data_IF_708355905122
#
_entry.id   IF_708355905122
#
_cell.length_a   1.000
_cell.length_b   1.000
_cell.length_c   1.000
_cell.angle_alpha   90.00
_cell.angle_beta   90.00
_cell.angle_gamma   90.00
#
_symmetry.space_group_name_H-M   'P 1'
#
loop_
_entity.id
_entity.type
_entity.pdbx_description
1 polymer ?
#
# COMPACT_ATOMS: atom_id res chain seq x y z
N UNK A 1 -8.85 0.26 41.10
CA UNK A 1 -7.80 -0.73 40.48
C UNK A 1 -6.26 0.02 40.19
N UNK A 2 -5.47 -0.49 40.69
CA UNK A 2 -4.27 0.34 40.83
C UNK A 2 -3.03 -0.02 39.94
N UNK A 3 -2.83 0.88 39.17
CA UNK A 3 -2.11 0.61 38.00
C UNK A 3 -0.34 0.02 38.12
N UNK A 4 -0.23 0.73 39.63
CA UNK A 4 0.97 0.54 40.17
C UNK A 4 0.75 -0.03 41.31
N UNK A 5 1.75 -1.15 41.71
CA UNK A 5 1.55 -1.59 43.06
C UNK A 5 3.07 -1.45 43.51
N UNK A 6 3.33 -1.10 44.72
CA UNK A 6 4.57 -1.77 45.50
C UNK A 6 4.10 -2.87 46.55
N UNK A 7 5.54 -3.43 46.32
CA UNK A 7 5.52 -4.85 46.66
C UNK A 7 6.65 -5.06 47.56
N UNK A 8 6.56 -5.26 48.90
CA UNK A 8 7.75 -5.35 49.81
C UNK A 8 7.94 -6.92 49.34
N UNK A 9 7.34 -7.78 49.06
CA UNK A 9 7.74 -9.30 49.03
C UNK A 9 7.62 -9.79 48.01
N UNK A 10 8.55 -9.07 46.70
CA UNK A 10 9.07 -9.39 45.73
C UNK A 10 10.20 -10.48 45.81
N UNK A 11 9.82 -11.73 45.96
CA UNK A 11 10.61 -13.21 45.78
C UNK A 11 11.30 -12.99 44.83
N UNK A 12 12.63 -13.03 44.45
CA UNK A 12 13.38 -13.83 43.32
C UNK A 12 12.54 -14.82 42.87
N UNK A 13 11.81 -14.64 42.61
CA UNK A 13 10.98 -15.63 41.32
C UNK A 13 12.40 -14.86 39.65
N UNK A 14 13.90 -15.81 40.60
CA UNK A 14 14.22 -16.28 39.52
C UNK A 14 12.98 -16.57 38.07
N UNK A 15 12.87 -15.87 37.61
CA UNK A 15 12.68 -15.74 36.03
C UNK A 15 13.56 -16.49 35.40
N UNK A 16 13.47 -17.80 35.37
CA UNK A 16 14.16 -18.80 34.61
C UNK A 16 15.01 -18.65 34.35
N UNK A 17 16.25 -18.72 34.09
CA UNK A 17 17.75 -18.67 33.58
C UNK A 17 18.52 -16.98 33.81
N UNK A 18 19.18 -16.71 34.89
CA UNK A 18 19.72 -16.19 35.17
C UNK A 18 21.47 -16.43 34.88
N UNK A 19 21.43 -17.76 34.26
CA UNK A 19 22.20 -18.08 33.37
C UNK A 19 22.09 -18.05 31.88
N UNK A 20 21.20 -17.22 31.38
CA UNK A 20 21.29 -16.21 30.31
C UNK A 20 21.75 -15.43 30.13
N UNK A 21 22.44 -14.71 30.76
CA UNK A 21 23.25 -13.33 31.05
C UNK A 21 23.90 -13.66 29.41
N UNK A 22 24.00 -13.12 28.53
CA UNK A 22 24.63 -12.58 27.50
C UNK A 22 24.48 -13.64 26.22
N UNK A 23 23.42 -14.23 26.24
CA UNK A 23 23.05 -14.93 24.72
C UNK A 23 21.85 -13.77 24.16
N UNK A 24 22.49 -12.61 23.38
CA UNK A 24 21.59 -11.82 22.42
C UNK A 24 20.76 -12.63 21.52
N UNK A 25 19.53 -12.98 21.41
CA UNK A 25 18.95 -13.94 20.59
C UNK A 25 19.84 -12.99 19.14
N UNK A 26 20.14 -14.15 18.28
CA UNK A 26 20.81 -13.85 16.17
C UNK A 26 19.94 -13.11 15.84
N UNK A 27 18.40 -12.65 16.27
CA UNK A 27 17.05 -12.61 16.01
C UNK A 27 17.04 -10.55 15.76
N UNK A 28 17.89 -10.19 17.35
CA UNK A 28 17.76 -8.83 17.21
C UNK A 28 18.94 -8.38 16.74
N UNK A 29 20.06 -9.14 16.46
CA UNK A 29 21.66 -8.66 15.90
C UNK A 29 20.95 -8.32 14.01
N UNK A 30 19.60 -9.27 13.21
CA UNK A 30 19.35 -9.58 12.26
C UNK A 30 18.46 -8.17 12.14
N UNK A 31 17.22 -8.09 13.07
CA UNK A 31 16.86 -6.68 13.11
C UNK A 31 17.27 -5.81 13.56
N UNK A 32 18.32 -5.20 13.65
CA UNK A 32 19.33 -4.55 14.20
C UNK A 32 19.90 -3.99 12.73
N UNK A 33 20.63 -4.70 11.63
CA UNK A 33 20.71 -4.92 10.67
C UNK A 33 19.48 -4.52 9.49
N UNK A 34 18.35 -5.12 9.61
CA UNK A 34 17.31 -5.42 8.26
C UNK A 34 16.27 -4.26 8.80
N UNK A 35 16.34 -3.33 9.86
CA UNK A 35 15.65 -2.48 9.94
C UNK A 35 15.87 -1.07 9.43
N UNK A 36 17.12 -0.83 9.53
CA UNK A 36 17.54 0.46 9.02
C UNK A 36 17.68 0.19 7.37
N UNK A 37 17.79 -1.00 7.00
CA UNK A 37 17.89 -1.25 5.46
C UNK A 37 16.48 -1.02 5.21
N UNK A 38 15.22 -1.71 5.84
CA UNK A 38 14.11 -1.07 5.47
C UNK A 38 13.72 -0.03 5.59
N UNK A 39 13.88 1.00 6.59
CA UNK A 39 13.99 2.26 6.71
C UNK A 39 14.37 3.30 5.66
N UNK A 40 15.74 3.33 5.14
CA UNK A 40 16.23 3.69 4.33
C UNK A 40 15.35 3.66 2.74
N UNK A 41 14.73 2.28 2.56
CA UNK A 41 14.37 2.07 1.43
C UNK A 41 12.60 2.67 1.69
N UNK A 42 12.11 2.28 2.65
CA UNK A 42 10.77 2.93 2.74
C UNK A 42 10.60 4.53 2.68
N UNK A 43 11.89 5.22 3.13
CA UNK A 43 12.24 6.74 3.32
C UNK A 43 12.52 7.06 1.76
N UNK A 44 13.21 6.29 1.28
CA UNK A 44 13.06 6.46 -0.43
C UNK A 44 11.81 7.02 -0.91
N UNK A 45 11.51 5.46 -0.32
CA UNK A 45 10.00 5.25 -1.43
C UNK A 45 8.80 6.36 -1.60
N UNK A 46 9.28 6.77 0.25
CA UNK A 46 8.31 8.18 0.64
C UNK A 46 8.65 9.69 -0.06
N UNK A 47 10.11 9.82 -0.52
CA UNK A 47 10.55 10.70 -0.96
C UNK A 47 10.18 11.07 -2.13
N UNK A 48 9.90 9.27 -2.94
CA UNK A 48 9.45 9.31 -4.84
C UNK A 48 7.95 9.60 -4.81
N UNK A 49 6.91 8.96 -3.79
CA UNK A 49 5.85 9.51 -3.54
C UNK A 49 5.04 10.80 -3.24
N UNK A 50 6.19 11.15 -2.40
CA UNK A 50 5.70 13.30 -1.79
C UNK A 50 5.86 13.75 -3.04
N UNK A 51 7.09 13.67 -4.51
CA UNK A 51 7.09 14.44 -5.79
C UNK A 51 5.85 14.95 -6.04
N UNK A 52 5.72 16.36 -6.50
CA UNK A 52 4.50 16.73 -7.48
C UNK A 52 4.57 15.73 -8.24
N UNK A 53 5.66 15.82 -9.09
CA UNK A 53 5.31 15.40 -10.47
C UNK A 53 5.19 13.68 -10.46
N UNK A 54 4.48 13.16 -9.45
CA UNK A 54 3.69 11.83 -9.30
C UNK A 54 2.25 12.27 -8.93
N UNK A 55 2.07 13.47 -9.11
CA UNK A 55 0.14 13.95 -9.07
C UNK A 55 0.09 12.53 -9.96
N UNK A 56 0.15 12.32 -10.98
CA UNK A 56 -0.77 11.15 -12.07
C UNK A 56 -1.56 9.87 -11.33
N UNK A 57 -0.90 9.60 -10.22
CA UNK A 57 -1.61 8.64 -9.35
C UNK A 57 -2.61 8.93 -8.89
N UNK A 58 -3.41 9.90 -8.72
CA UNK A 58 -5.05 10.08 -9.12
C UNK A 58 -5.08 9.80 -6.65
N UNK A 59 -6.71 9.36 -6.78
CA UNK A 59 -6.79 8.94 -5.69
C UNK A 59 -6.10 8.05 -4.35
N UNK A 60 -5.77 7.16 -4.96
CA UNK A 60 -5.02 5.77 -4.45
C UNK A 60 -3.31 6.11 -3.86
N UNK A 61 -2.88 7.93 -4.37
CA UNK A 61 -1.32 8.17 -3.93
C UNK A 61 -1.83 8.34 -2.23
N UNK A 62 -2.33 8.95 -1.68
CA UNK A 62 -2.42 9.50 -0.62
C UNK A 62 -3.16 8.12 0.06
N UNK A 63 -3.84 7.03 0.33
CA UNK A 63 -3.37 5.85 0.70
C UNK A 63 -1.92 5.27 0.96
N UNK A 64 -1.15 4.82 -0.48
CA UNK A 64 0.26 4.73 -0.49
C UNK A 64 1.31 5.67 0.01
N UNK A 65 1.13 6.68 0.26
CA UNK A 65 1.76 7.76 1.09
C UNK A 65 1.31 7.39 2.44
N UNK A 66 0.30 7.75 2.97
CA UNK A 66 -0.44 7.04 3.97
C UNK A 66 0.43 5.70 4.76
N UNK A 67 0.46 4.87 3.72
CA UNK A 67 0.81 3.13 4.08
C UNK A 67 2.56 2.94 3.99
N UNK A 68 3.18 3.84 3.34
CA UNK A 68 4.57 4.08 3.21
C UNK A 68 4.60 5.19 4.65
N UNK A 69 4.22 6.02 5.21
CA UNK A 69 4.64 6.69 6.79
C UNK A 69 4.24 5.98 7.67
N UNK A 70 3.38 5.32 7.70
CA UNK A 70 3.45 4.02 8.86
C UNK A 70 4.24 2.87 8.73
N UNK A 71 5.02 2.77 7.92
CA UNK A 71 6.06 1.81 7.69
C UNK A 71 7.35 2.25 7.78
N UNK A 72 7.38 3.27 7.78
CA UNK A 72 8.61 4.07 7.78
C UNK A 72 8.78 4.63 9.62
N UNK A 73 7.21 5.07 10.25
CA UNK A 73 7.27 4.89 11.77
C UNK A 73 7.68 3.83 12.42
N UNK A 74 6.87 2.79 11.99
CA UNK A 74 7.10 1.14 12.60
C UNK A 74 8.51 1.01 12.84
N UNK A 75 9.50 1.07 11.25
CA UNK A 75 10.40 0.40 11.51
C UNK A 75 11.60 1.32 11.70
N UNK A 76 11.13 2.93 11.82
CA UNK A 76 11.88 3.46 13.04
C UNK A 76 11.98 2.81 14.69
N UNK A 77 10.74 2.97 15.04
CA UNK A 77 10.36 2.31 16.50
C UNK A 77 10.86 0.97 16.55
N UNK A 78 11.10 -0.06 15.80
CA UNK A 78 11.81 -1.43 15.96
C UNK A 78 13.14 -1.30 15.63
N UNK A 79 13.66 -0.49 15.02
CA UNK A 79 14.66 -0.24 15.08
C UNK A 79 15.69 0.55 16.39
N UNK A 80 14.68 1.36 16.90
CA UNK A 80 15.26 1.90 18.29
C UNK A 80 14.49 0.72 19.85
N UNK A 81 13.72 0.32 19.43
CA UNK A 81 13.64 -0.95 20.81
C UNK A 81 14.81 -1.55 20.70
N UNK A 82 14.66 -2.08 19.34
CA UNK A 82 16.49 -3.54 18.67
C UNK A 82 17.23 -2.81 19.07
N UNK A 83 18.02 -1.11 18.76
CA UNK A 83 19.18 -0.74 19.83
C UNK A 83 19.07 -0.77 20.98
N UNK A 84 18.02 -0.57 21.29
CA UNK A 84 18.01 -0.54 23.16
C UNK A 84 17.91 -1.95 24.09
N UNK A 85 17.96 -2.75 23.26
CA UNK A 85 17.78 -4.27 23.88
C UNK A 85 19.36 -4.31 23.46
N UNK A 86 20.25 -4.22 22.58
CA UNK A 86 21.54 -4.68 22.05
C UNK A 86 22.53 -3.73 22.85
N UNK A 87 22.49 -2.38 22.81
CA UNK A 87 23.42 -1.59 23.58
C UNK A 87 23.56 -1.91 25.08
N UNK A 88 23.18 -2.66 25.68
CA UNK A 88 23.29 -3.02 27.06
C UNK A 88 24.05 -1.75 28.09
N UNK A 89 23.05 -0.63 28.10
CA UNK A 89 23.36 0.84 28.53
C UNK A 89 23.59 -0.27 29.99
N UNK A 90 25.05 0.09 30.73
CA UNK A 90 25.44 -0.98 31.62
C UNK A 90 24.83 0.21 32.63
N UNK A 91 24.26 -0.75 33.84
CA UNK A 91 24.37 -0.23 35.42
C UNK A 91 23.75 0.31 35.75
N UNK A 92 21.99 1.12 35.09
CA UNK A 92 21.30 1.77 35.69
C UNK A 92 19.81 0.81 35.83
N UNK A 93 19.61 -0.20 36.41
CA UNK A 93 18.22 -0.88 36.07
C UNK A 93 16.90 0.10 36.39
N UNK A 94 17.24 1.29 37.25
CA UNK A 94 15.92 2.41 38.36
C UNK A 94 15.90 3.49 36.65
N UNK A 95 16.02 3.19 35.79
CA UNK A 95 15.65 4.22 35.07
C UNK A 95 14.29 4.52 34.50
N UNK A 96 13.30 5.35 34.89
CA UNK A 96 12.00 5.62 34.26
C UNK A 96 12.29 6.10 32.78
N UNK A 97 13.18 6.61 32.10
CA UNK A 97 13.65 6.96 30.79
C UNK A 97 13.02 5.64 29.83
N UNK A 98 13.64 4.66 30.53
CA UNK A 98 13.75 3.51 29.78
C UNK A 98 12.79 2.73 29.24
N UNK A 99 12.08 2.91 30.54
CA UNK A 99 10.05 2.99 30.91
C UNK A 99 9.08 3.42 29.87
N UNK A 100 9.38 4.33 29.86
CA UNK A 100 8.83 5.82 28.97
C UNK A 100 8.84 5.31 27.78
N UNK A 101 10.42 5.24 27.33
CA UNK A 101 10.82 4.45 26.00
C UNK A 101 10.20 3.76 25.83
N UNK A 102 10.64 2.69 26.25
CA UNK A 102 9.65 1.48 25.90
C UNK A 102 7.87 1.24 26.03
N UNK A 103 7.68 2.02 27.28
CA UNK A 103 5.97 2.36 26.41
C UNK A 103 5.42 3.17 25.22
N UNK A 104 6.29 4.12 25.28
CA UNK A 104 6.22 4.64 24.02
C UNK A 104 6.31 4.31 22.48
N UNK A 105 7.57 2.97 22.32
CA UNK A 105 7.69 2.57 21.44
C UNK A 105 6.78 1.38 21.19
N UNK A 106 5.72 0.90 22.65
CA UNK A 106 4.67 -0.17 22.47
C UNK A 106 3.69 0.46 22.15
N UNK A 107 3.41 1.51 22.26
CA UNK A 107 1.99 1.85 21.86
C UNK A 107 2.31 2.65 19.92
N UNK A 108 3.12 3.16 20.16
CA UNK A 108 3.77 3.60 18.68
C UNK A 108 3.60 2.33 17.45
N UNK A 109 4.38 0.98 18.26
CA UNK A 109 4.13 0.14 17.24
C UNK A 109 3.17 -0.71 16.73
N UNK A 110 2.28 -0.57 18.07
CA UNK A 110 0.98 -1.66 17.56
C UNK A 110 0.06 -0.56 17.16
N UNK A 111 0.14 0.82 17.52
CA UNK A 111 -0.89 1.64 16.56
C UNK A 111 -0.57 1.84 15.10
N UNK A 112 0.78 2.15 14.48
CA UNK A 112 1.40 1.93 13.42
C UNK A 112 1.13 0.40 12.92
N UNK A 113 1.43 -0.33 12.93
CA UNK A 113 0.54 -1.71 13.10
C UNK A 113 -0.40 -1.90 12.74
N UNK A 114 -1.29 -1.64 13.40
CA UNK A 114 -2.93 -1.33 13.37
C UNK A 114 -3.21 -0.61 12.30
N UNK A 115 -2.77 0.84 12.63
CA UNK A 115 -2.99 1.80 10.90
C UNK A 115 -2.67 1.16 9.35
N UNK A 116 -0.90 0.80 9.41
CA UNK A 116 -0.58 -0.13 8.13
C UNK A 116 -1.63 -0.98 7.83
N UNK A 117 -2.22 -1.84 8.36
CA UNK A 117 -2.92 -3.29 7.63
C UNK A 117 -4.72 -2.69 7.49
N UNK A 118 -4.94 -1.49 8.83
CA UNK A 118 -6.61 -0.76 7.73
C UNK A 118 -5.95 -0.15 6.79
N UNK A 119 -4.91 0.34 6.48
CA UNK A 119 -4.82 1.60 5.19
C UNK A 119 -4.37 0.25 3.82
N UNK A 120 -4.12 -0.68 4.10
CA UNK A 120 -3.99 -1.81 3.25
C UNK A 120 -5.74 -2.61 3.12
N UNK A 121 -6.16 -2.63 3.87
CA UNK A 121 -7.72 -3.25 3.61
C UNK A 121 -8.34 -2.04 3.00
N UNK A 122 -8.35 -0.65 3.43
CA UNK A 122 -8.96 0.18 2.55
C UNK A 122 -8.71 -0.07 1.21
N UNK A 123 -7.31 0.44 0.88
CA UNK A 123 -6.49 0.06 -0.50
C UNK A 123 -7.34 -1.01 -1.02
N UNK A 124 -7.19 -2.16 -0.66
CA UNK A 124 -8.22 -3.07 -1.56
C UNK A 124 -9.60 -3.13 -1.37
N UNK A 125 -10.25 -2.62 -0.53
CA UNK A 125 -11.55 -2.24 -0.82
C UNK A 125 -12.36 -1.25 -1.81
N UNK A 126 -11.22 -0.04 -1.92
CA UNK A 126 -11.59 1.06 -3.38
C UNK A 126 -11.10 -0.05 -4.05
N UNK A 127 -10.33 -0.83 -4.44
CA UNK A 127 -10.34 -1.15 -5.87
C UNK A 127 -11.14 -2.32 -6.31
N UNK A 128 -11.58 -3.30 -5.05
CA UNK A 128 -12.96 -3.80 -5.31
C UNK A 128 -14.00 -3.43 -5.84
N UNK A 129 -14.39 -1.88 -5.20
CA UNK A 129 -15.65 -1.19 -5.69
C UNK A 129 -14.93 -0.71 -6.75
N UNK A 130 -14.01 -0.23 -6.77
CA UNK A 130 -13.67 0.11 -8.76
C UNK A 130 -13.45 -0.64 -10.17
N UNK A 131 -13.31 -2.11 -9.30
CA UNK A 131 -13.78 -3.01 -10.75
C UNK A 131 -14.72 -3.57 -10.64
N UNK A 132 -15.61 -4.09 -9.71
CA UNK A 132 -16.99 -4.67 -9.53
C UNK A 132 -17.99 -3.25 -10.22
N UNK A 133 -17.73 -2.11 -10.24
CA UNK A 133 -18.92 -1.04 -10.47
C UNK A 133 -18.37 -0.19 -11.92
N UNK A 134 -18.15 -0.54 -12.75
CA UNK A 134 -17.86 0.49 -13.75
C UNK A 134 -19.00 1.86 -14.12
N UNK A 135 -17.99 2.75 -14.40
CA UNK A 135 -18.60 4.01 -14.38
C UNK A 135 -20.22 4.68 -14.10
N UNK A 136 -21.17 3.76 -14.90
CA UNK A 136 -22.47 4.07 -15.17
C UNK A 136 -23.29 4.65 -13.88
N UNK A 137 -22.91 3.79 -13.04
CA UNK A 137 -23.70 3.96 -11.84
C UNK A 137 -22.97 4.97 -10.66
N UNK A 138 -21.97 5.42 -10.97
CA UNK A 138 -20.93 6.04 -10.36
C UNK A 138 -21.65 7.67 -9.60
N UNK A 139 -22.89 8.05 -9.69
CA UNK A 139 -24.22 8.91 -9.91
C UNK A 139 -24.97 8.65 -8.68
N UNK A 140 -25.59 7.10 -8.45
CA UNK A 140 -26.73 7.35 -7.79
C UNK A 140 -26.42 6.34 -6.53
N UNK A 141 -25.07 5.89 -6.25
CA UNK A 141 -24.80 5.05 -5.12
C UNK A 141 -23.39 5.79 -4.33
N UNK A 142 -23.16 7.00 -4.73
CA UNK A 142 -21.96 7.31 -4.62
C UNK A 142 -21.48 8.22 -2.73
N UNK A 143 -22.43 7.81 -1.69
CA UNK A 143 -22.29 8.79 -0.92
C UNK A 143 -21.06 7.85 0.01
N UNK A 144 -21.31 6.92 0.12
CA UNK A 144 -20.17 5.84 1.22
C UNK A 144 -18.75 5.80 0.67
N UNK A 145 -18.47 6.40 -0.86
CA UNK A 145 -17.21 6.19 -1.73
C UNK A 145 -16.83 7.11 -2.01
N UNK A 146 -17.58 8.53 -1.70
CA UNK A 146 -16.97 9.93 -1.80
C UNK A 146 -15.02 9.64 -1.30
N UNK A 147 -14.51 10.95 -2.25
CA UNK A 147 -12.92 10.59 -2.02
C UNK A 147 -12.51 11.01 -0.30
N UNK A 148 -13.67 12.13 0.55
CA UNK A 148 -13.98 12.83 1.28
C UNK A 148 -14.11 11.21 2.52
N UNK A 149 -15.06 10.44 2.23
CA UNK A 149 -15.63 9.15 3.35
C UNK A 149 -14.60 8.63 3.22
N UNK A 150 -13.90 7.98 2.46
CA UNK A 150 -12.58 7.27 2.38
C UNK A 150 -11.49 7.74 3.37
N UNK A 151 -11.26 8.86 3.14
CA UNK A 151 -10.20 9.54 4.22
C UNK A 151 -10.97 9.84 5.51
N UNK A 152 -12.24 10.11 5.86
CA UNK A 152 -13.05 10.15 7.39
C UNK A 152 -12.65 8.95 7.51
N UNK A 153 -13.04 7.87 6.88
CA UNK A 153 -13.01 6.01 7.41
C UNK A 153 -11.39 5.56 7.89
N UNK A 154 -10.51 6.05 6.90
CA UNK A 154 -8.78 5.69 7.01
C UNK A 154 -8.69 6.46 8.33
N UNK A 155 -8.77 7.67 8.66
CA UNK A 155 -8.71 8.75 10.14
C UNK A 155 -9.22 7.75 11.20
N UNK A 156 -10.31 7.52 10.97
CA UNK A 156 -11.16 6.61 11.99
C UNK A 156 -10.52 5.58 12.33
N UNK A 157 -10.21 4.53 11.03
CA UNK A 157 -9.31 3.49 11.89
C UNK A 157 -8.30 3.51 12.56
N UNK A 158 -7.52 4.54 12.00
CA UNK A 158 -5.76 5.10 12.50
C UNK A 158 -6.00 5.41 13.76
N UNK A 159 -7.05 6.39 14.36
CA UNK A 159 -7.57 6.67 15.68
C UNK A 159 -8.08 5.39 16.27
N UNK A 160 -8.85 4.99 15.87
CA UNK A 160 -9.15 3.57 16.79
C UNK A 160 -8.24 2.75 17.34
N UNK A 161 -7.14 2.65 15.90
CA UNK A 161 -5.41 1.69 15.75
C UNK A 161 -4.65 2.06 17.17
N UNK A 162 -4.61 3.25 17.27
CA UNK A 162 -3.84 4.00 18.33
C UNK A 162 -4.85 4.14 20.01
N UNK A 163 -5.91 4.24 19.84
CA UNK A 163 -6.55 3.97 21.11
C UNK A 163 -6.64 2.54 21.46
N UNK A 164 -6.86 1.38 20.81
CA UNK A 164 -6.76 0.21 21.02
C UNK A 164 -5.54 -0.26 21.36
N UNK A 165 -4.70 0.55 20.84
CA UNK A 165 -2.94 -0.01 21.13
C UNK A 165 -2.30 0.93 22.94
N UNK A 166 -2.93 2.03 22.94
CA UNK A 166 -3.40 2.19 24.21
C UNK A 166 -3.60 1.67 25.50
N UNK A 167 -4.92 1.14 24.89
CA UNK A 167 -5.71 0.05 26.11
C UNK A 167 -4.55 -1.13 26.44
N UNK A 168 -4.62 -1.43 25.23
CA UNK A 168 -3.86 -2.87 25.34
C UNK A 168 -2.24 -2.28 26.37
N UNK A 169 -2.16 -1.29 26.71
CA UNK A 169 -0.77 -0.79 27.71
C UNK A 169 -1.31 -1.68 29.15
N UNK A 170 -2.71 -1.59 29.58
CA UNK A 170 -3.77 -1.84 30.92
C UNK A 170 -3.21 -3.70 30.83
N UNK A 171 -2.75 -3.88 29.93
CA UNK A 171 -2.40 -5.53 30.36
C UNK A 171 -1.12 -5.84 30.41
N UNK A 172 -0.52 -5.04 30.95
CA UNK A 172 1.18 -4.57 31.81
C UNK A 172 0.72 -3.88 32.69
N UNK A 173 0.71 -4.87 34.58
CA UNK A 173 1.18 -4.35 35.68
C UNK A 173 2.49 -3.83 35.65
N UNK A 174 2.48 -2.10 36.05
CA UNK A 174 3.59 -2.05 37.06
C UNK A 174 4.10 -2.17 38.50
N UNK A 175 4.87 -3.34 38.54
CA UNK A 175 4.65 -3.62 40.09
C UNK A 175 6.50 -3.04 40.14
N UNK A 176 6.15 -1.85 41.54
CA UNK A 176 7.76 -1.20 41.83
C UNK A 176 8.29 -2.34 43.23
N UNK A 177 9.27 -2.86 42.81
CA UNK A 177 9.68 -3.68 43.97
C UNK A 177 10.47 -3.33 44.60
N UNK A 178 10.13 -2.43 46.58
CA UNK A 178 10.44 -2.01 47.04
C UNK A 178 12.10 -3.03 47.90
N UNK A 179 12.34 -4.08 47.70
CA UNK A 179 13.04 -5.13 48.41
C UNK A 179 14.11 -5.06 47.82
N UNK A 180 14.20 -4.13 46.23
CA UNK A 180 15.39 -4.53 44.95
C UNK A 180 15.77 -3.53 44.94
N UNK A 181 15.93 -2.04 45.66
CA UNK A 181 15.96 -0.96 44.79
C UNK A 181 15.40 -0.16 44.15
N UNK A 182 14.02 -0.42 44.59
CA UNK A 182 12.63 0.15 43.10
C UNK A 182 12.72 -0.31 42.10
N UNK A 183 13.06 -1.51 42.32
CA UNK A 183 13.62 -2.07 40.41
C UNK A 183 11.29 -2.05 39.92
N UNK A 184 11.51 -2.02 38.66
CA UNK A 184 10.23 -1.98 38.03
C UNK A 184 10.02 -2.92 36.96
N UNK A 185 9.42 -4.09 37.44
CA UNK A 185 9.20 -5.14 36.63
C UNK A 185 7.27 -5.01 36.23
N UNK A 186 7.48 -5.12 34.55
CA UNK A 186 6.09 -5.51 34.23
C UNK A 186 5.63 -7.02 34.31
N UNK A 187 4.49 -7.02 35.19
CA UNK A 187 3.27 -8.30 34.99
C UNK A 187 2.53 -8.17 34.32
N UNK A 188 2.22 -9.57 33.34
CA UNK A 188 1.05 -9.42 32.39
C UNK A 188 -0.06 -9.70 33.37
N UNK A 189 -1.20 -8.54 33.38
CA UNK A 189 -2.48 -8.77 34.16
C UNK A 189 -3.14 -9.68 33.58
N UNK A 190 -3.79 -10.74 34.22
CA UNK A 190 -5.02 -11.55 33.18
C UNK A 190 -5.96 -10.88 33.59
N UNK A 191 -6.54 -10.04 34.00
CA UNK A 191 -7.75 -9.43 33.97
C UNK A 191 -8.07 -8.84 32.58
N UNK A 192 -7.10 -8.18 31.85
CA UNK A 192 -6.82 -7.28 30.70
C UNK A 192 -7.06 -8.21 29.55
N UNK A 193 -6.66 -9.83 29.36
CA UNK A 193 -6.82 -10.26 28.29
C UNK A 193 -7.98 -10.36 27.16
N UNK A 194 -8.89 -9.72 27.62
CA UNK A 194 -9.99 -9.20 26.55
C UNK A 194 -9.51 -8.10 25.49
N UNK A 195 -9.03 -6.98 26.22
CA UNK A 195 -8.46 -6.03 25.76
C UNK A 195 -7.14 -5.92 24.70
N UNK A 196 -6.55 -7.19 24.86
CA UNK A 196 -5.74 -7.65 23.58
C UNK A 196 -5.97 -8.43 23.05
N UNK A 197 -7.10 -9.25 23.02
CA UNK A 197 -7.82 -10.08 22.00
C UNK A 197 -8.71 -9.12 21.52
N UNK A 198 -9.52 -8.48 21.92
CA UNK A 198 -9.82 -6.86 21.18
C UNK A 198 -8.89 -6.68 19.87
N UNK A 199 -7.95 -5.92 20.33
CA UNK A 199 -6.71 -5.55 19.55
C UNK A 199 -6.26 -6.19 18.63
N UNK A 200 -6.27 -7.60 18.46
CA UNK A 200 -5.61 -8.59 17.72
C UNK A 200 -6.36 -8.59 16.95
N UNK A 201 -7.99 -8.77 17.12
CA UNK A 201 -8.82 -9.16 16.70
C UNK A 201 -9.42 -8.07 15.61
N UNK A 202 -9.27 -6.53 15.74
CA UNK A 202 -9.07 -5.05 14.96
C UNK A 202 -8.62 -5.02 14.46
N UNK A 203 -6.78 -5.52 14.68
CA UNK A 203 -5.75 -5.40 13.90
C UNK A 203 -5.29 -5.83 13.19
N UNK A 204 -5.84 -7.34 12.86
CA UNK A 204 -5.22 -8.32 12.27
C UNK A 204 -6.34 -9.24 11.58
N UNK A 205 -7.22 -10.13 12.57
CA UNK A 205 -8.08 -10.49 11.99
C UNK A 205 -9.30 -9.85 10.94
N UNK A 206 -9.85 -9.24 11.42
CA UNK A 206 -10.68 -8.10 10.45
C UNK A 206 -10.31 -7.59 9.41
N UNK A 207 -8.94 -7.17 9.55
CA UNK A 207 -8.32 -6.85 7.92
C UNK A 207 -8.07 -7.70 6.98
N UNK A 208 -7.64 -9.08 7.53
CA UNK A 208 -7.39 -10.21 6.86
C UNK A 208 -8.35 -10.62 6.37
N UNK A 209 -9.83 -10.90 7.06
CA UNK A 209 -11.05 -11.27 6.70
C UNK A 209 -11.55 -10.34 5.60
N UNK A 210 -11.84 -9.00 5.67
CA UNK A 210 -11.76 -8.35 4.24
C UNK A 210 -11.07 -8.43 3.37
N UNK A 211 -9.69 -8.25 3.37
CA UNK A 211 -8.72 -8.46 1.97
C UNK A 211 -8.84 -9.79 1.29
N UNK A 212 -9.14 -10.79 2.23
CA UNK A 212 -9.43 -11.86 1.37
C UNK A 212 -10.82 -11.78 0.54
N UNK A 213 -11.75 -11.62 1.22
CA UNK A 213 -13.28 -11.49 1.01
C UNK A 213 -13.12 -10.37 -0.47
N UNK A 214 -12.66 -9.60 -0.18
CA UNK A 214 -12.34 -8.24 -1.40
C UNK A 214 -11.21 -9.06 -2.49
N UNK A 215 -10.79 -9.78 -2.23
CA UNK A 215 -9.35 -10.54 -3.45
C UNK A 215 -10.09 -11.22 -3.98
N UNK A 216 -10.83 -12.31 -3.35
CA UNK A 216 -12.13 -13.10 -4.26
C UNK A 216 -12.77 -12.08 -5.19
N UNK A 217 -13.39 -11.43 -4.61
CA UNK A 217 -14.68 -10.95 -5.39
C UNK A 217 -13.73 -10.14 -6.46
N UNK A 218 -12.61 -9.03 -6.31
CA UNK A 218 -11.30 -9.00 -7.52
C UNK A 218 -11.17 -10.43 -8.32
N UNK A 219 -10.83 -11.41 -7.70
CA UNK A 219 -10.53 -12.11 -8.70
C UNK A 219 -11.66 -12.98 -10.19
N UNK A 220 -13.24 -12.88 -9.30
CA UNK A 220 -14.05 -13.20 -9.92
C UNK A 220 -14.41 -12.14 -10.67
N UNK A 221 -14.88 -11.22 -10.44
CA UNK A 221 -14.93 -10.25 -11.33
C UNK A 221 -13.52 -9.82 -12.63
N UNK A 222 -12.77 -10.05 -12.56
CA UNK A 222 -11.60 -10.15 -13.32
C UNK A 222 -11.63 -11.12 -14.28
N UNK A 223 -11.95 -12.23 -13.84
CA UNK A 223 -12.00 -13.43 -14.30
C UNK A 223 -13.51 -13.30 -15.53
N UNK A 224 -14.54 -12.79 -15.11
CA UNK A 224 -15.89 -12.32 -15.85
C UNK A 224 -15.82 -11.59 -16.87
N UNK A 225 -14.89 -10.45 -16.86
CA UNK A 225 -14.44 -9.59 -17.86
C UNK A 225 -13.31 -10.29 -18.83
N UNK A 226 -12.62 -11.49 -18.60
CA UNK A 226 -11.89 -11.67 -19.95
C UNK A 226 -12.67 -13.32 -20.63
N UNK A 227 -13.78 -13.44 -20.28
CA UNK A 227 -14.31 -14.43 -21.12
C UNK A 227 -15.43 -13.34 -22.10
N UNK A 228 -15.73 -12.40 -22.23
CA UNK A 228 -16.39 -11.41 -22.87
C UNK A 228 -15.54 -11.08 -24.51
N UNK A 229 -14.38 -11.06 -24.32
CA UNK A 229 -13.39 -10.61 -25.50
C UNK A 229 -12.71 -11.58 -26.05
N UNK A 230 -12.86 -12.71 -26.13
CA UNK A 230 -12.74 -13.89 -27.10
C UNK A 230 -13.80 -13.39 -28.19
N UNK A 231 -14.94 -13.39 -27.61
CA UNK A 231 -16.10 -13.07 -28.85
C UNK A 231 -16.54 -11.95 -29.45
N UNK A 232 -15.84 -11.05 -28.95
CA UNK A 232 -15.98 -9.30 -30.13
C UNK A 232 -14.71 -9.52 -30.84
N UNK A 233 -13.60 -9.37 -30.54
CA UNK A 233 -12.60 -9.86 -31.37
C UNK A 233 -12.48 -10.43 -32.96
N UNK A 234 -13.76 -11.60 -32.84
CA UNK A 234 -14.34 -12.33 -34.29
C UNK A 234 -15.19 -11.03 -35.06
N UNK A 235 -15.47 -10.19 -34.21
CA UNK A 235 -16.61 -8.75 -34.39
C UNK A 235 -15.83 -7.71 -35.34
N UNK A 236 -14.69 -7.35 -34.16
CA UNK A 236 -13.74 -5.88 -35.00
C UNK A 236 -13.17 -6.39 -36.44
N UNK A 237 -12.70 -7.61 -36.45
CA UNK A 237 -11.79 -7.99 -37.54
C UNK A 237 -12.82 -8.38 -38.81
N UNK A 238 -14.08 -8.05 -38.91
CA UNK A 238 -14.85 -8.72 -39.53
C UNK A 238 -15.65 -7.00 -40.18
N UNK A 239 -15.30 -5.72 -39.59
CA UNK A 239 -15.79 -4.47 -39.58
C UNK A 239 -14.71 -3.47 -40.38
N UNK A 240 -13.71 -4.03 -39.98
CA UNK A 240 -11.90 -3.64 -40.66
C UNK A 240 -12.21 -4.15 -42.35
N UNK A 241 -12.44 -5.50 -42.52
CA UNK A 241 -12.18 -6.24 -43.54
C UNK A 241 -13.60 -5.80 -44.67
N UNK A 242 -14.90 -5.24 -44.02
CA UNK A 242 -15.71 -4.76 -45.41
C UNK A 242 -15.49 -3.40 -45.47
N UNK A 243 -14.09 -2.44 -44.76
CA UNK A 243 -13.83 -0.99 -45.18
C UNK A 243 -13.15 -1.22 -46.30
N UNK A 244 -11.80 -1.66 -46.56
CA UNK A 244 -11.20 -2.29 -47.25
C UNK A 244 -11.89 -2.90 -48.68
N UNK A 245 -12.71 -3.78 -48.65
CA UNK A 245 -13.23 -3.97 -49.94
C UNK A 245 -13.96 -3.02 -50.33
N UNK A 246 -14.91 -2.21 -49.75
CA UNK A 246 -15.24 -0.84 -50.57
C UNK A 246 -14.58 -0.14 -50.97
N UNK A 247 -13.14 0.27 -50.99
CA UNK A 247 -12.67 1.17 -51.28
C UNK A 247 -11.65 0.84 -52.81
N UNK A 248 -11.89 -0.45 -53.38
CA UNK A 248 -11.28 -0.66 -54.38
C UNK A 248 -12.05 -0.98 -55.51
N UNK A 249 -13.54 -0.33 -55.51
CA UNK A 249 -14.45 -0.71 -57.00
C UNK A 249 -15.08 0.68 -57.26
N UNK A 250 -14.62 1.71 -56.65
CA UNK A 250 -14.77 3.47 -57.44
C UNK A 250 -13.58 3.87 -58.12
N UNK A 251 -12.50 3.53 -58.79
CA UNK A 251 -11.79 4.06 -59.37
C UNK A 251 -11.02 3.60 -60.65
N UNK A 252 -11.99 3.21 -61.56
CA UNK A 252 -11.96 3.28 -63.03
C UNK A 252 -13.34 3.92 -63.74
N UNK A 253 -13.46 5.12 -63.79
CA UNK A 253 -14.25 5.96 -64.99
C UNK A 253 -13.84 7.50 -65.17
N UNK A 254 -12.45 7.62 -65.52
CA UNK A 254 -12.44 8.82 -65.70
C UNK A 254 -12.61 9.26 -67.83
N UNK A 255 -13.45 9.60 -68.27
CA UNK A 255 -13.82 9.32 -69.57
C UNK A 255 -13.62 11.05 -69.73
N UNK A 256 -12.82 11.38 -70.78
CA UNK A 256 -12.85 12.78 -71.34
C UNK A 256 -13.88 13.30 -71.98
N UNK A 257 -13.95 14.66 -71.98
CA UNK A 257 -14.69 15.82 -73.10
C UNK A 257 -14.30 17.20 -72.75
N UNK A 258 -13.58 17.46 -73.73
CA UNK A 258 -13.72 19.02 -74.05
C UNK A 258 -14.88 19.31 -75.10
N UNK A 259 -15.51 20.77 -74.56
CA UNK A 259 -15.87 21.81 -75.53
C UNK A 259 -16.42 23.01 -74.75
N UNK A 260 -15.66 24.02 -75.66
CA UNK A 260 -15.90 25.37 -75.47
C UNK A 260 -17.29 25.98 -76.26
N UNK A 261 -18.33 26.52 -75.54
CA UNK A 261 -19.23 27.07 -75.80
C UNK A 261 -19.65 28.58 -74.82
N UNK A 262 -20.39 29.73 -75.26
CA UNK A 262 -20.67 30.99 -75.15
C UNK A 262 -22.25 31.17 -74.41
N UNK A 263 -22.56 31.97 -73.64
CA UNK A 263 -23.96 32.58 -73.52
C UNK A 263 -25.39 31.74 -73.42
N UNK A 264 -26.00 31.84 -72.36
CA UNK A 264 -27.17 32.53 -72.27
C UNK A 264 -27.97 32.25 -70.94
N UNK A 265 -28.08 33.48 -70.41
CA UNK A 265 -29.41 33.58 -69.15
C UNK A 265 -30.34 32.26 -69.59
N UNK A 266 -30.63 32.28 -68.34
CA UNK A 266 -32.04 32.27 -67.91
C UNK A 266 -32.47 31.04 -66.70
N UNK A 267 -33.50 31.43 -65.70
CA UNK A 267 -33.92 30.93 -64.45
C UNK A 267 -33.49 29.48 -64.70
N UNK A 268 -33.36 28.69 -63.40
CA UNK A 268 -34.21 27.75 -62.41
C UNK A 268 -33.87 27.17 -61.38
N UNK A 269 -34.60 27.02 -60.09
CA UNK A 269 -34.36 26.82 -58.51
C UNK A 269 -33.22 26.53 -58.11
N UNK A 270 -32.89 27.07 -57.07
CA UNK A 270 -32.35 27.13 -55.97
C UNK A 270 -32.96 25.59 -54.87
N UNK A 271 -32.20 24.58 -55.63
CA UNK A 271 -32.23 23.17 -54.80
C UNK A 271 -30.86 22.92 -54.56
N UNK A 272 -30.27 23.86 -52.88
CA UNK A 272 -29.32 23.58 -52.38
C UNK A 272 -29.56 21.94 -51.94
N UNK A 273 -28.97 21.19 -52.54
CA UNK A 273 -28.88 19.60 -52.78
C UNK A 273 -27.60 19.38 -51.46
N UNK A 274 -27.76 19.28 -50.38
CA UNK A 274 -26.71 19.43 -49.28
C UNK A 274 -25.93 17.98 -49.50
N UNK A 275 -25.08 17.37 -50.79
CA UNK A 275 -23.66 16.58 -50.53
C UNK A 275 -23.20 16.91 -49.38
N UNK A 276 -23.61 17.00 -47.90
CA UNK A 276 -22.30 16.98 -46.98
C UNK A 276 -22.75 15.95 -46.26
N UNK A 277 -23.50 14.59 -46.64
CA UNK A 277 -23.76 13.75 -45.92
C UNK A 277 -22.42 12.50 -45.56
N UNK A 278 -21.72 13.10 -46.46
CA UNK A 278 -20.51 11.32 -46.49
C UNK A 278 -19.80 11.38 -45.79
N UNK A 279 -18.97 12.84 -45.24
CA UNK A 279 -18.00 13.23 -44.66
C UNK A 279 -18.63 13.69 -43.07
N UNK A 280 -19.46 13.54 -42.87
CA UNK A 280 -19.48 13.98 -41.27
C UNK A 280 -19.89 12.22 -40.69
N UNK A 281 -20.08 11.11 -41.68
CA UNK A 281 -19.79 9.93 -40.66
C UNK A 281 -18.77 9.50 -40.57
N UNK A 282 -17.60 9.88 -41.02
CA UNK A 282 -16.05 9.70 -41.12
C UNK A 282 -15.36 10.11 -39.89
N UNK A 283 -15.76 11.04 -39.61
CA UNK A 283 -15.32 12.05 -38.50
C UNK A 283 -15.60 11.92 -37.39
N UNK A 284 -17.27 11.26 -37.19
CA UNK A 284 -17.42 10.47 -36.04
C UNK A 284 -17.45 9.26 -35.86
N UNK A 285 -16.67 8.50 -36.74
CA UNK A 285 -16.31 6.67 -36.78
C UNK A 285 -15.29 6.74 -36.35
N UNK A 286 -14.14 8.45 -36.41
CA UNK A 286 -13.00 8.44 -35.94
C UNK A 286 -12.89 8.87 -34.49
N UNK A 287 -13.88 9.32 -34.39
CA UNK A 287 -14.25 10.34 -32.89
C UNK A 287 -14.48 8.28 -32.40
N UNK A 288 -15.23 7.87 -32.39
CA UNK A 288 -15.49 6.50 -32.08
C UNK A 288 -14.49 5.74 -31.40
N UNK A 289 -13.90 5.67 -32.65
CA UNK A 289 -12.31 4.54 -32.42
C UNK A 289 -11.69 5.45 -31.54
N UNK A 290 -11.15 6.59 -31.57
CA UNK A 290 -10.24 7.16 -30.28
C UNK A 290 -10.60 7.19 -29.12
N UNK A 291 -12.14 7.15 -28.65
CA UNK A 291 -13.01 7.22 -27.44
C UNK A 291 -12.53 5.72 -27.25
N UNK A 292 -12.54 4.83 -28.46
CA UNK A 292 -12.61 3.40 -27.76
C UNK A 292 -10.79 2.97 -27.36
N UNK A 293 -10.02 3.40 -27.97
CA UNK A 293 -8.86 3.05 -28.01
C UNK A 293 -8.65 3.93 -26.74
N UNK A 294 -8.75 5.33 -26.48
CA UNK A 294 -8.38 5.58 -24.65
C UNK A 294 -9.36 5.16 -23.69
N UNK A 295 -10.47 4.29 -23.96
CA UNK A 295 -11.05 3.29 -23.37
C UNK A 295 -10.12 2.10 -22.76
N UNK A 296 -9.68 1.61 -24.11
CA UNK A 296 -8.58 0.61 -23.66
C UNK A 296 -7.83 0.89 -23.08
N UNK A 297 -7.03 1.78 -23.42
CA UNK A 297 -5.56 2.49 -22.80
C UNK A 297 -5.81 2.60 -21.37
N UNK A 298 -7.01 3.26 -21.05
CA UNK A 298 -7.47 3.86 -19.42
C UNK A 298 -7.63 1.74 -18.43
N UNK A 299 -8.72 0.78 -19.64
CA UNK A 299 -8.62 -0.15 -19.08
C UNK A 299 -7.18 -1.33 -18.80
N UNK A 300 -6.11 -0.58 -19.55
CA UNK A 300 -5.17 -1.64 -19.67
C UNK A 300 -4.29 -0.93 -18.03
N UNK A 301 -4.36 0.13 -18.07
CA UNK A 301 -3.88 1.09 -16.98
C UNK A 301 -4.26 0.87 -15.66
N UNK A 302 -5.73 0.68 -15.44
CA UNK A 302 -6.50 -0.19 -14.35
C UNK A 302 -5.89 -1.54 -14.07
N UNK A 303 -5.79 -2.13 -14.86
CA UNK A 303 -5.42 -3.81 -15.09
C UNK A 303 -4.58 -4.01 -14.62
N UNK A 304 -3.68 -3.01 -14.65
CA UNK A 304 -1.90 -3.25 -14.10
C UNK A 304 -2.02 -2.11 -12.62
N UNK A 305 -2.76 -1.45 -12.40
CA UNK A 305 -2.54 -1.41 -10.98
C UNK A 305 -3.50 -1.89 -10.02
N UNK A 306 -4.32 -2.82 -10.82
CA UNK A 306 -5.00 -3.92 -9.85
C UNK A 306 -4.31 -4.94 -9.26
N UNK A 307 -3.34 -5.45 -10.64
CA UNK A 307 -2.43 -6.53 -10.34
C UNK A 307 -1.74 -6.09 -9.12
N UNK A 308 -0.89 -4.74 -9.25
CA UNK A 308 0.05 -3.72 -8.14
C UNK A 308 -0.72 -4.32 -7.00
N UNK A 309 -2.23 -4.11 -6.49
CA UNK A 309 -2.60 -3.96 -5.06
C UNK A 309 -2.86 -5.50 -5.12
N UNK A 310 -3.48 -6.07 -5.95
CA UNK A 310 -3.63 -7.82 -5.93
C UNK A 310 -1.87 -8.43 -5.21
N UNK A 311 -1.26 -7.89 -5.88
CA UNK A 311 0.43 -8.58 -5.25
C UNK A 311 0.61 -8.00 -4.06
N UNK A 312 0.37 -6.77 -3.59
CA UNK A 312 0.13 -6.51 -2.31
C UNK A 312 -0.70 -6.41 -1.15
N UNK A 313 -1.87 -7.40 -1.66
CA UNK A 313 -2.57 -7.98 -0.36
C UNK A 313 -2.23 -9.20 -0.67
N UNK A 314 -2.07 -9.75 -0.91
CA UNK A 314 -1.49 -11.56 -1.08
C UNK A 314 -0.55 -11.39 -0.18
N UNK A 315 0.65 -10.75 -0.35
CA UNK A 315 2.01 -10.59 0.14
C UNK A 315 1.54 -9.84 1.75
N UNK A 316 0.53 -9.31 1.74
CA UNK A 316 -0.05 -8.99 3.28
C UNK A 316 -0.37 -10.02 3.69
N UNK A 317 -0.86 -10.81 2.92
CA UNK A 317 -1.89 -12.02 3.94
C UNK A 317 -0.48 -12.86 4.49
N UNK A 318 0.49 -13.32 3.08
CA UNK A 318 1.90 -14.24 3.52
C UNK A 318 2.37 -13.59 4.75
N UNK A 319 2.56 -12.39 5.11
CA UNK A 319 3.55 -12.03 6.26
C UNK A 319 2.52 -11.35 7.21
N UNK A 320 0.90 -11.05 7.19
CA UNK A 320 0.62 -11.18 8.64
C UNK A 320 -0.60 -12.05 9.33
N UNK A 321 -0.65 -13.15 8.19
CA UNK A 321 -1.25 -14.09 8.87
C UNK A 321 -0.78 -15.19 9.86
N UNK A 322 0.55 -15.45 9.54
CA UNK A 322 1.70 -16.23 10.73
C UNK A 322 1.50 -15.60 11.60
N UNK A 323 1.62 -13.87 11.96
CA UNK A 323 1.63 -13.41 13.27
C UNK A 323 0.12 -14.06 13.66
N UNK A 324 -0.93 -13.61 13.38
CA UNK A 324 -2.48 -13.80 13.74
C UNK A 324 -2.46 -15.27 14.34
N UNK A 325 -1.97 -15.73 13.33
CA UNK A 325 -2.47 -17.03 14.32
C UNK A 325 -1.61 -17.37 15.29
N UNK A 326 -0.09 -17.40 15.22
CA UNK A 326 0.99 -17.66 16.52
C UNK A 326 0.05 -16.82 17.78
N UNK A 327 -0.61 -15.68 17.52
CA UNK A 327 -1.25 -14.84 19.22
C UNK A 327 -2.67 -15.60 19.02
N UNK A 328 -2.74 -16.16 18.49
CA UNK A 328 -4.64 -17.12 18.87
C UNK A 328 -3.89 -18.49 19.27
N UNK A 329 -2.85 -19.32 18.89
CA UNK A 329 -2.41 -20.21 19.25
C UNK A 329 -1.53 -19.87 20.58
N UNK A 330 -1.61 -19.06 21.22
CA UNK A 330 -0.62 -18.75 22.04
C UNK A 330 -0.26 -19.88 23.29
N UNK A 331 -1.61 -20.17 23.31
CA UNK A 331 -2.21 -21.19 24.79
C UNK A 331 -1.75 -22.38 24.11
N UNK A 332 -1.51 -23.10 23.54
CA UNK A 332 -0.93 -24.40 22.62
C UNK A 332 0.67 -24.67 22.73
N UNK A 333 1.09 -23.42 22.50
CA UNK A 333 2.89 -23.10 22.65
C UNK A 333 3.71 -23.21 24.13
N UNK A 334 4.81 -24.42 24.09
CA UNK A 334 5.61 -23.87 25.45
C UNK A 334 6.13 -22.36 25.31
N UNK A 335 6.35 -22.03 26.28
CA UNK A 335 6.79 -20.40 26.06
C UNK A 335 7.80 -19.79 25.53
N UNK A 336 9.23 -20.99 25.79
CA UNK A 336 10.47 -20.60 24.89
C UNK A 336 10.07 -21.48 23.52
N UNK A 337 9.46 -22.00 22.54
CA UNK A 337 8.99 -21.83 21.51
C UNK A 337 8.24 -20.58 21.09
N UNK A 338 7.09 -19.96 21.84
CA UNK A 338 6.69 -18.94 21.80
C UNK A 338 7.35 -17.77 21.39
N UNK A 339 8.37 -17.41 22.34
CA UNK A 339 9.71 -16.36 22.25
C UNK A 339 10.12 -16.42 20.89
N UNK A 340 11.10 -17.77 20.32
CA UNK A 340 11.37 -17.84 19.39
C UNK A 340 10.54 -17.21 17.82
N UNK A 341 9.02 -18.13 18.24
CA UNK A 341 8.22 -17.77 17.07
C UNK A 341 8.19 -16.26 16.81
N UNK A 342 7.24 -15.29 18.34
CA UNK A 342 7.46 -14.15 18.49
C UNK A 342 8.20 -13.37 17.92
N UNK A 343 9.26 -13.91 18.22
CA UNK A 343 11.34 -12.95 17.68
C UNK A 343 11.16 -13.05 15.98
N UNK A 344 10.82 -14.76 15.30
CA UNK A 344 11.08 -14.73 13.96
C UNK A 344 9.29 -13.56 13.07
N UNK A 345 8.52 -13.85 13.81
CA UNK A 345 7.69 -12.92 13.44
C UNK A 345 7.39 -11.38 13.41
N UNK A 346 8.46 -11.30 14.45
CA UNK A 346 8.76 -9.59 14.03
C UNK A 346 10.06 -9.01 13.04
N UNK A 347 10.00 -10.44 12.48
CA UNK A 347 11.49 -10.20 11.33
C UNK A 347 10.55 -10.02 10.12
N UNK A 348 9.26 -11.00 10.31
CA UNK A 348 8.64 -10.98 9.29
C UNK A 348 8.11 -9.65 8.95
N UNK A 349 7.74 -8.95 9.93
CA UNK A 349 7.23 -7.86 9.64
C UNK A 349 7.48 -6.82 9.08
N UNK A 350 8.92 -6.92 9.39
CA UNK A 350 10.08 -6.05 8.72
C UNK A 350 10.28 -6.12 7.56
N UNK A 351 10.45 -7.70 7.12
CA UNK A 351 10.58 -8.30 5.71
C UNK A 351 8.92 -7.69 5.03
N UNK A 352 8.12 -7.51 5.41
CA UNK A 352 6.54 -6.99 4.63
C UNK A 352 6.79 -5.51 4.44
N UNK A 353 7.48 -5.06 5.23
CA UNK A 353 8.42 -3.35 4.66
C UNK A 353 8.75 -3.63 3.24
N UNK A 354 9.78 -4.33 3.31
CA UNK A 354 10.90 -4.54 2.38
C UNK A 354 10.61 -4.70 1.04
N UNK A 355 9.19 -6.13 1.05
CA UNK A 355 8.69 -6.31 0.12
C UNK A 355 7.48 -5.60 -0.55
N UNK A 356 7.02 -4.48 0.25
CA UNK A 356 6.00 -3.38 -0.26
C UNK A 356 6.37 -2.58 -1.58
N UNK A 357 8.00 -2.08 -0.72
CA UNK A 357 9.26 -1.08 -1.59
C UNK A 357 9.00 -1.75 -3.00
N UNK A 358 9.66 -3.18 -2.70
CA UNK A 358 10.13 -4.03 -4.47
C UNK A 358 8.77 -4.10 -5.23
N UNK A 359 7.64 -4.43 -4.90
CA UNK A 359 6.28 -4.05 -5.23
C UNK A 359 5.97 -2.83 -6.09
N UNK A 360 6.52 -1.97 -5.41
CA UNK A 360 6.60 -0.65 -5.86
C UNK A 360 7.42 -0.51 -6.79
N UNK A 361 8.53 -0.48 -6.91
CA UNK A 361 9.65 -1.41 -8.00
C UNK A 361 8.89 -1.68 -9.20
N UNK A 362 9.30 -3.32 -9.32
CA UNK A 362 8.34 -4.28 -10.12
C UNK A 362 7.02 -3.60 -10.54
N UNK A 363 6.34 -3.10 -10.43
CA UNK A 363 4.66 -2.91 -10.70
C UNK A 363 4.48 -1.71 -10.84
N UNK A 364 5.08 -0.39 -10.42
CA UNK A 364 4.79 0.78 -11.09
C UNK A 364 5.95 1.39 -11.72
N UNK A 365 5.53 1.26 -13.53
CA UNK A 365 6.07 1.94 -14.20
C UNK A 365 6.73 3.08 -13.73
N UNK A 366 5.77 4.14 -13.37
CA UNK A 366 6.00 5.91 -12.42
C UNK A 366 6.82 5.35 -11.50
N UNK A 367 6.70 5.18 -10.78
CA UNK A 367 7.44 4.66 -9.45
C UNK A 367 9.05 4.29 -10.06
N UNK A 368 9.15 3.75 -10.68
CA UNK A 368 10.65 3.17 -11.37
C UNK A 368 11.26 4.67 -12.11
N UNK A 369 10.32 5.01 -13.27
CA UNK A 369 10.69 6.29 -13.92
C UNK A 369 11.10 7.96 -12.56
N UNK A 370 10.67 7.91 -11.82
CA UNK A 370 10.35 8.60 -10.38
C UNK A 370 11.91 8.27 -9.52
N UNK A 371 12.02 7.15 -9.48
CA UNK A 371 13.39 6.34 -8.62
C UNK A 371 14.53 6.53 -9.65
N UNK A 372 14.82 6.36 -10.98
CA UNK A 372 15.73 6.63 -12.05
C UNK A 372 15.99 7.70 -11.82
N UNK A 373 14.60 8.68 -11.86
CA UNK A 373 15.09 10.26 -11.66
C UNK A 373 15.69 10.74 -10.73
N UNK A 374 15.17 10.67 -9.66
CA UNK A 374 15.89 11.18 -8.18
C UNK A 374 17.07 10.68 -8.04
N UNK A 375 17.88 9.04 -8.60
CA UNK A 375 19.13 8.54 -8.82
C UNK A 375 19.66 9.57 -9.39
N UNK A 376 19.25 9.61 -10.43
CA UNK A 376 20.02 10.42 -11.71
C UNK A 376 20.32 12.12 -11.35
N UNK A 377 19.81 12.60 -10.30
CA UNK A 377 19.89 13.75 -9.92
C UNK A 377 20.61 13.67 -8.68
N UNK A 378 20.60 12.79 -7.23
CA UNK A 378 21.48 12.97 -6.38
C UNK A 378 23.05 12.68 -7.34
N UNK A 379 23.20 11.69 -8.08
CA UNK A 379 24.38 10.97 -8.16
C UNK A 379 25.14 12.56 -9.72
N UNK A 380 24.52 13.55 -9.92
CA UNK A 380 25.19 14.84 -10.52
C UNK A 380 25.38 15.95 -9.32
N UNK A 381 24.56 15.88 -8.22
CA UNK A 381 24.91 16.57 -7.02
C UNK A 381 26.25 15.64 -6.31
N UNK A 382 26.40 15.02 -6.00
CA UNK A 382 27.52 14.10 -5.32
C UNK A 382 28.86 14.44 -6.34
N UNK A 383 28.76 14.46 -8.06
CA UNK A 383 29.68 14.64 -8.52
C UNK A 383 30.30 16.41 -8.77
N UNK A 384 29.27 17.06 -8.46
CA UNK A 384 29.73 18.95 -8.16
C UNK A 384 29.77 19.13 -7.15
N UNK A 385 30.02 18.39 -6.03
CA UNK A 385 30.13 18.37 -4.79
C UNK A 385 31.92 17.60 -4.39
N UNK A 386 32.40 17.03 -5.30
CA UNK A 386 33.06 16.20 -5.96
C UNK A 386 34.31 17.48 -5.94
N UNK A 387 33.90 17.43 -7.45
CA UNK A 387 34.78 18.80 -8.30
C UNK A 387 34.49 20.25 -7.34
N UNK A 388 34.02 20.60 -6.46
CA UNK A 388 34.37 21.62 -6.24
C UNK A 388 35.09 21.54 -4.73
N UNK A 389 35.13 19.91 -4.22
CA UNK A 389 36.28 19.69 -2.91
C UNK A 389 37.73 20.09 -4.27
N UNK A 390 37.72 19.43 -5.04
CA UNK A 390 38.99 19.20 -5.58
C UNK A 390 39.19 20.64 -6.02
N UNK A 391 38.69 21.58 -6.65
CA UNK A 391 39.00 23.14 -6.48
C UNK A 391 39.66 23.69 -5.42
N UNK A 392 39.47 23.11 -4.02
CA UNK A 392 39.94 24.02 -3.17
C UNK A 392 40.83 23.73 -2.46
N UNK A 393 41.72 22.50 -2.75
CA UNK A 393 42.91 22.02 -2.45
C UNK A 393 44.01 22.04 -3.64
N UNK A 394 44.02 23.05 -4.15
CA UNK A 394 45.36 23.48 -4.63
C UNK A 394 45.64 24.68 -4.72
#
# INVERSE_FOLDING_TARGET
>A
MNFISYNNNCTIYTAYNQSEMSYIPPIYIFLVVLSPIALIISCLALTVLTRPQAIRLGSMRINLITLTIFEVLLNSMIFLISLFYTTNFPNDEQNLYKTIVHITCFIIIGGALCSRNWTITLISLARCVAITKPMISRKTYSHLFQPKWMAICTISCLLTGFILSALRLFEMHIDICLNQNNRIMLIPNTEWRIAKDLFFTFQSAIPILIVVLTTVIMLIALFRHKLPNLNHHNITNRMTQRLEVNKTNNQDKIDNNNINTTNTNISISSNYSCHAKHDCTHTRQQQILLEYKLNERRLHNQARATRMITLLTVIFILFEAPVFFCVTFEYKFDRVQFDLVTNALKSLVVLDSCANVIIYLIMSRRFRQESVRLWRYARRHTRQVLNNQSEVTF
#
